data_IF_586286488623
#
_entry.id   IF_586286488623
#
_cell.length_a   1.000
_cell.length_b   1.000
_cell.length_c   1.000
_cell.angle_alpha   90.00
_cell.angle_beta   90.00
_cell.angle_gamma   90.00
#
_symmetry.space_group_name_H-M   'P 1'
#
loop_
_entity.id
_entity.type
_entity.pdbx_description
1 polymer ?
#
# COMPACT_ATOMS: atom_id res chain seq x y z
N UNK A 1 -4.79 -7.11 -2.49
CA UNK A 1 -3.52 -7.14 -3.05
C UNK A 1 -4.20 -8.94 -3.52
N UNK A 2 -5.29 -8.98 -3.36
CA UNK A 2 -5.58 -10.54 -3.53
C UNK A 2 -5.60 -11.77 -2.56
N UNK A 3 -4.88 -11.33 -1.45
CA UNK A 3 -4.81 -12.02 -0.26
C UNK A 3 -5.13 -11.02 0.89
N UNK A 4 -4.73 -10.03 1.01
CA UNK A 4 -5.03 -9.35 2.16
C UNK A 4 -5.19 -7.78 1.86
N UNK A 5 -5.58 -6.91 2.85
CA UNK A 5 -5.49 -5.36 2.64
C UNK A 5 -4.11 -4.92 2.65
N UNK A 6 -3.66 -3.71 1.45
CA UNK A 6 -2.08 -3.48 1.74
C UNK A 6 -1.25 -2.69 2.80
N UNK A 7 -2.37 -2.14 4.07
CA UNK A 7 -2.02 -0.97 5.34
C UNK A 7 -2.17 -2.30 6.13
N UNK A 8 -2.87 -3.63 5.68
CA UNK A 8 -2.47 -4.46 6.89
C UNK A 8 -2.09 -5.68 6.91
N UNK A 9 -0.61 -5.54 6.96
CA UNK A 9 -0.18 -6.87 6.39
C UNK A 9 -0.08 -8.22 7.57
N UNK A 10 -0.51 -8.28 8.79
CA UNK A 10 -0.83 -8.79 9.76
C UNK A 10 -1.78 -9.92 9.39
N UNK A 11 -2.92 -9.55 8.56
CA UNK A 11 -3.92 -9.97 8.46
C UNK A 11 -3.80 -11.83 8.10
N UNK A 12 -2.24 -12.26 7.42
CA UNK A 12 -2.15 -13.34 7.46
C UNK A 12 -2.30 -14.11 8.27
N UNK A 13 -1.93 -13.42 9.78
CA UNK A 13 -1.61 -14.09 10.63
C UNK A 13 -2.70 -15.04 11.58
N UNK A 14 -3.80 -14.53 10.96
CA UNK A 14 -5.35 -14.27 11.54
C UNK A 14 -5.37 -15.90 11.28
N UNK A 15 -4.91 -16.61 10.15
CA UNK A 15 -5.27 -18.06 10.00
C UNK A 15 -5.13 -18.68 10.76
N UNK A 16 -4.20 -18.64 12.19
CA UNK A 16 -3.35 -18.98 13.59
C UNK A 16 -4.35 -19.27 15.05
N UNK A 17 -5.36 -18.21 14.09
CA UNK A 17 -6.40 -18.11 15.26
C UNK A 17 -8.04 -18.65 14.65
N UNK A 18 -7.71 -19.81 13.34
CA UNK A 18 -8.88 -20.21 12.63
C UNK A 18 -10.11 -19.05 12.58
N UNK A 19 -9.10 -17.62 12.34
CA UNK A 19 -10.21 -16.47 11.69
C UNK A 19 -9.47 -17.09 9.84
N UNK A 20 -10.75 -17.30 9.26
CA UNK A 20 -10.93 -16.33 7.74
C UNK A 20 -11.81 -15.97 6.97
N UNK A 21 -11.52 -14.84 6.57
CA UNK A 21 -11.72 -13.67 5.68
C UNK A 21 -11.96 -13.51 4.24
N UNK A 22 -12.62 -13.19 3.53
CA UNK A 22 -12.92 -12.58 1.84
C UNK A 22 -13.28 -10.80 1.72
N UNK A 23 -12.72 -10.73 0.72
CA UNK A 23 -13.17 -9.85 0.00
C UNK A 23 -13.94 -9.79 -0.75
N UNK A 24 -15.50 -9.78 -0.96
CA UNK A 24 -16.29 -9.97 -2.10
C UNK A 24 -16.37 -8.35 -2.87
N UNK A 25 -16.39 -8.64 -3.83
CA UNK A 25 -16.13 -7.31 -5.09
C UNK A 25 -17.15 -7.76 -6.47
N UNK A 26 -18.08 -7.62 -6.28
CA UNK A 26 -19.13 -8.19 -7.54
C UNK A 26 -20.44 -6.88 -7.97
N UNK A 27 -21.38 -7.34 -9.01
CA UNK A 27 -22.11 -6.19 -9.16
C UNK A 27 -22.93 -6.16 -7.36
N UNK A 28 -23.44 -6.58 -6.92
CA UNK A 28 -24.29 -6.53 -5.83
C UNK A 28 -23.80 -6.12 -5.05
N UNK A 29 -22.10 -6.70 -4.45
CA UNK A 29 -21.62 -6.12 -3.12
C UNK A 29 -20.41 -5.70 -3.35
N UNK A 30 -19.40 -4.88 -2.49
CA UNK A 30 -18.21 -4.65 -2.15
C UNK A 30 -18.44 -4.74 -0.95
N UNK A 31 -17.65 -5.73 -0.27
CA UNK A 31 -17.64 -6.03 1.15
C UNK A 31 -16.59 -6.99 1.94
N UNK A 32 -15.91 -6.74 2.90
CA UNK A 32 -15.34 -7.71 3.23
C UNK A 32 -16.05 -8.22 4.84
N UNK A 33 -15.53 -9.39 5.01
CA UNK A 33 -16.49 -10.40 5.63
C UNK A 33 -15.44 -11.60 6.44
N UNK A 34 -15.47 -11.55 7.69
CA UNK A 34 -14.89 -12.97 8.38
C UNK A 34 -16.16 -13.64 9.00
N UNK A 35 -15.35 -14.54 9.33
CA UNK A 35 -15.68 -15.84 10.29
C UNK A 35 -14.51 -16.68 11.26
N UNK A 36 -14.74 -16.84 12.15
CA UNK A 36 -14.35 -18.07 13.19
C UNK A 36 -14.86 -19.62 13.08
N UNK A 37 -13.96 -20.40 12.59
CA UNK A 37 -14.05 -21.70 12.34
C UNK A 37 -14.02 -22.23 13.92
N UNK A 38 -13.15 -21.79 14.77
CA UNK A 38 -13.32 -22.60 16.44
C UNK A 38 -14.85 -22.64 16.83
N UNK A 39 -15.46 -23.36 17.39
CA UNK A 39 -16.83 -23.55 17.89
C UNK A 39 -16.59 -23.06 19.18
N UNK A 40 -18.14 -22.11 19.31
CA UNK A 40 -17.88 -21.07 20.89
C UNK A 40 -17.03 -20.09 20.84
N UNK A 41 -16.29 -19.63 19.93
CA UNK A 41 -15.44 -18.96 19.61
C UNK A 41 -16.36 -17.14 19.45
N UNK A 42 -16.04 -16.26 20.01
CA UNK A 42 -16.64 -15.01 19.50
C UNK A 42 -15.75 -14.23 19.39
N UNK A 43 -15.33 -13.14 17.93
CA UNK A 43 -14.59 -11.94 17.34
C UNK A 43 -15.76 -11.33 17.14
N UNK A 44 -14.61 -9.93 17.10
CA UNK A 44 -15.38 -8.83 16.66
C UNK A 44 -14.43 -7.59 16.26
N UNK A 45 -14.59 -7.35 14.80
CA UNK A 45 -13.95 -5.64 14.69
C UNK A 45 -14.84 -4.48 15.61
N UNK A 46 -14.12 -3.76 16.20
CA UNK A 46 -14.64 -2.51 16.70
C UNK A 46 -13.93 -1.83 16.66
N UNK A 47 -14.21 -0.17 16.26
CA UNK A 47 -13.97 1.06 16.21
C UNK A 47 -13.87 1.75 17.54
N UNK A 48 -12.72 2.13 18.14
CA UNK A 48 -13.03 2.79 19.74
C UNK A 48 -12.94 4.29 19.28
N UNK A 49 -12.91 4.79 20.41
CA UNK A 49 -13.50 6.45 20.11
C UNK A 49 -12.27 7.09 19.22
N UNK A 50 -11.11 6.29 19.91
CA UNK A 50 -9.67 7.26 19.64
C UNK A 50 -9.64 6.81 18.29
N UNK A 51 -10.61 6.12 17.20
CA UNK A 51 -9.81 6.22 15.65
C UNK A 51 -9.53 4.49 15.64
N UNK A 52 -9.23 4.13 16.62
CA UNK A 52 -8.47 2.55 16.40
C UNK A 52 -9.30 1.19 16.16
N UNK A 53 -8.89 0.91 14.82
CA UNK A 53 -9.66 -0.07 14.63
C UNK A 53 -9.35 -1.57 15.29
N UNK A 54 -9.89 -2.41 16.10
CA UNK A 54 -9.52 -3.46 16.95
C UNK A 54 -10.22 -4.98 16.63
N UNK A 55 -9.71 -6.03 16.38
CA UNK A 55 -9.86 -6.86 16.19
C UNK A 55 -10.52 -7.67 17.49
N UNK A 56 -10.88 -7.92 18.20
CA UNK A 56 -10.88 -8.81 19.85
C UNK A 56 -11.82 -10.43 19.46
N UNK A 57 -11.12 -11.36 20.06
CA UNK A 57 -11.42 -12.62 20.94
C UNK A 57 -12.12 -12.54 21.98
N UNK A 58 -13.13 -13.13 22.50
CA UNK A 58 -13.80 -13.80 23.97
C UNK A 58 -12.59 -14.68 24.35
N UNK A 59 -12.53 -14.54 25.76
CA UNK A 59 -11.82 -15.22 26.63
C UNK A 59 -12.45 -16.09 27.53
N UNK A 60 -13.12 -16.85 27.13
CA UNK A 60 -13.94 -17.25 28.55
C UNK A 60 -13.48 -17.84 29.99
N UNK A 61 -12.24 -18.31 30.28
CA UNK A 61 -11.00 -18.10 31.36
C UNK A 61 -11.15 -17.18 32.28
N UNK A 62 -11.18 -15.62 31.37
CA UNK A 62 -10.83 -14.29 31.56
C UNK A 62 -11.89 -13.46 31.96
N UNK A 63 -13.31 -13.97 30.59
CA UNK A 63 -14.56 -13.64 30.77
C UNK A 63 -14.13 -12.41 30.10
N UNK A 64 -13.21 -12.16 29.69
CA UNK A 64 -13.01 -10.66 28.85
C UNK A 64 -12.86 -10.52 27.29
N UNK A 65 -12.84 -9.69 26.37
CA UNK A 65 -12.58 -9.39 25.25
C UNK A 65 -10.97 -8.84 25.07
N UNK A 66 -9.95 -10.04 24.65
CA UNK A 66 -8.69 -9.73 24.41
C UNK A 66 -8.55 -9.11 23.13
N UNK A 67 -7.27 -8.56 22.45
CA UNK A 67 -6.91 -7.46 21.46
C UNK A 67 -6.26 -8.42 20.98
N UNK A 68 -6.55 -9.26 19.58
CA UNK A 68 -6.05 -10.10 18.36
C UNK A 68 -5.10 -9.05 17.93
N UNK A 69 -6.01 -8.02 17.70
CA UNK A 69 -5.08 -6.73 16.27
C UNK A 69 -5.64 -5.41 16.84
N UNK A 70 -4.73 -4.94 16.53
CA UNK A 70 -5.30 -2.94 16.61
C UNK A 70 -4.18 -2.33 14.81
N UNK A 71 -5.15 -1.53 14.70
CA UNK A 71 -4.70 -0.79 13.80
C UNK A 71 -3.36 0.13 14.02
N UNK A 72 -2.40 -0.24 14.14
CA UNK A 72 -1.18 0.27 15.14
C UNK A 72 -1.40 1.97 14.32
N UNK A 73 -1.28 3.48 14.82
CA UNK A 73 -0.39 4.31 14.65
C UNK A 73 1.08 3.93 14.67
N UNK A 74 1.62 3.44 13.80
CA UNK A 74 2.91 3.49 13.57
C UNK A 74 3.07 4.79 12.68
N UNK A 75 4.17 5.61 12.81
CA UNK A 75 4.34 6.32 12.07
C UNK A 75 4.26 6.39 10.69
N UNK A 76 4.50 5.20 10.16
CA UNK A 76 4.51 5.02 8.67
C UNK A 76 2.88 4.44 8.68
N UNK A 77 1.92 4.56 9.17
CA UNK A 77 0.48 4.17 9.31
C UNK A 77 -0.64 5.59 8.84
N UNK A 78 0.57 6.88 9.49
CA UNK A 78 -0.95 7.83 9.59
C UNK A 78 -0.49 8.63 7.73
N UNK A 79 -1.76 8.52 7.64
CA UNK A 79 -1.90 9.18 5.99
C UNK A 79 -0.87 10.19 5.77
N UNK A 80 -0.62 10.10 4.52
CA UNK A 80 0.09 11.05 3.50
C UNK A 80 1.66 11.68 5.02
N UNK A 81 1.89 10.43 5.45
CA UNK A 81 3.15 10.79 6.47
C UNK A 81 3.98 11.50 5.76
N UNK A 82 4.24 10.65 4.39
CA UNK A 82 5.32 10.99 3.61
C UNK A 82 5.16 12.08 2.54
N UNK A 83 5.75 12.73 1.81
CA UNK A 83 5.52 13.65 0.54
C UNK A 83 4.85 13.09 -0.54
N UNK A 84 4.43 13.77 -1.39
CA UNK A 84 4.24 12.47 -3.03
C UNK A 84 5.43 12.55 -3.28
N UNK A 85 5.48 11.57 -3.68
CA UNK A 85 6.71 10.61 -4.21
C UNK A 85 7.89 10.17 -3.41
N UNK A 86 7.65 10.31 -2.15
CA UNK A 86 8.28 9.51 -0.80
C UNK A 86 7.38 8.51 -0.21
N UNK A 87 8.29 7.49 0.41
CA UNK A 87 7.72 6.24 1.18
C UNK A 87 8.44 5.86 2.19
N UNK A 88 7.47 6.06 3.56
CA UNK A 88 7.85 5.81 5.02
C UNK A 88 8.64 4.11 4.66
N UNK A 89 9.79 4.51 5.96
CA UNK A 89 9.98 3.44 6.05
C UNK A 89 11.08 2.99 7.23
N UNK A 90 10.27 2.38 8.53
CA UNK A 90 10.53 2.45 9.50
C UNK A 90 12.33 1.89 10.32
N UNK A 91 12.64 1.45 9.29
CA UNK A 91 14.10 0.93 9.42
C UNK A 91 15.23 1.77 9.03
N UNK A 92 14.67 2.95 8.34
CA UNK A 92 15.12 4.50 7.86
C UNK A 92 15.32 5.93 8.99
N UNK A 93 16.52 6.01 8.95
CA UNK A 93 16.71 7.92 9.72
C UNK A 93 17.51 9.07 8.68
N UNK A 94 16.40 9.74 8.18
CA UNK A 94 14.35 9.84 8.31
C UNK A 94 14.07 8.53 7.73
N UNK A 95 12.82 8.56 8.51
CA UNK A 95 11.42 7.70 7.87
C UNK A 95 11.09 7.69 6.41
N UNK A 96 10.90 9.14 6.25
CA UNK A 96 10.60 9.67 4.13
C UNK A 96 11.99 9.58 3.46
N UNK A 97 11.56 8.37 2.44
CA UNK A 97 12.70 8.17 1.58
C UNK A 97 12.11 8.79 0.37
N UNK A 98 12.98 9.69 -0.32
CA UNK A 98 12.59 9.94 -1.90
C UNK A 98 12.28 8.49 -2.83
N UNK A 99 11.76 8.17 -3.90
CA UNK A 99 11.86 7.34 -4.66
C UNK A 99 13.07 7.18 -5.71
N UNK A 100 13.95 6.29 -6.02
CA UNK A 100 14.71 6.77 -7.05
C UNK A 100 14.13 7.38 -8.23
N UNK A 101 14.98 8.52 -8.47
CA UNK A 101 14.76 9.15 -10.15
C UNK A 101 14.26 10.52 -9.23
N UNK A 102 13.85 10.91 -7.96
CA UNK A 102 13.06 11.68 -6.83
C UNK A 102 14.58 12.12 -5.80
N UNK A 103 13.87 13.81 -5.98
CA UNK A 103 15.31 14.15 -5.00
C UNK A 103 14.13 15.39 -3.95
N UNK A 104 14.92 15.76 -2.53
CA UNK A 104 14.46 16.52 -1.90
C UNK A 104 14.49 17.76 -2.91
N UNK A 105 13.28 18.68 -2.68
CA UNK A 105 12.97 20.18 -3.71
C UNK A 105 13.52 20.82 -2.58
N UNK A 106 13.78 20.65 -1.32
CA UNK A 106 15.13 21.80 -0.52
C UNK A 106 15.75 20.09 0.75
N UNK A 107 17.01 20.11 0.21
CA UNK A 107 18.06 19.40 0.58
C UNK A 107 18.11 20.00 2.31
N UNK A 108 18.04 21.15 2.49
CA UNK A 108 18.49 21.47 4.25
C UNK A 108 17.13 21.25 5.05
N UNK A 109 15.74 21.60 4.71
CA UNK A 109 14.84 21.11 5.09
C UNK A 109 14.56 19.85 5.60
N UNK A 110 15.00 18.51 4.39
CA UNK A 110 15.12 17.72 4.68
C UNK A 110 15.77 16.86 5.76
N UNK A 111 17.10 17.86 5.79
CA UNK A 111 17.93 17.09 6.86
C UNK A 111 17.40 17.81 8.36
N UNK A 112 16.77 18.32 8.66
CA UNK A 112 16.50 19.32 9.86
C UNK A 112 15.15 18.82 10.09
N UNK A 113 14.12 18.32 9.56
CA UNK A 113 13.23 17.36 10.13
C UNK A 113 12.21 15.94 9.62
N UNK A 114 11.79 15.50 10.62
CA UNK A 114 10.43 14.32 10.49
C UNK A 114 9.54 15.10 9.78
N UNK A 115 9.66 16.09 8.80
CA UNK A 115 8.59 16.60 8.25
C UNK A 115 9.08 16.74 6.52
N UNK A 116 7.62 16.32 6.04
CA UNK A 116 7.97 15.86 4.28
C UNK A 116 8.22 17.30 3.79
N UNK A 117 9.85 17.21 2.83
CA UNK A 117 9.97 18.13 2.10
C UNK A 117 9.56 17.96 0.72
N UNK A 118 8.47 18.06 -0.33
CA UNK A 118 8.64 17.91 -1.55
C UNK A 118 9.81 17.01 -2.11
N UNK A 119 8.96 15.40 -2.33
CA UNK A 119 10.40 14.91 -3.18
C UNK A 119 9.67 15.01 -4.95
N UNK A 120 10.66 15.94 -5.69
CA UNK A 120 10.68 16.41 -7.26
C UNK A 120 11.64 15.08 -8.06
N UNK A 121 10.73 15.10 -8.89
CA UNK A 121 11.73 14.30 -9.86
C UNK A 121 13.08 15.22 -10.35
N UNK A 122 13.63 14.31 -10.21
CA UNK A 122 15.36 14.66 -10.77
C UNK A 122 15.77 15.30 -12.44
N UNK A 123 14.64 15.00 -13.15
CA UNK A 123 14.97 14.43 -14.65
C UNK A 123 13.41 14.43 -14.61
N UNK A 124 13.38 15.62 -16.21
CA UNK A 124 11.61 15.41 -16.35
C UNK A 124 11.44 14.45 -17.62
N UNK A 125 10.40 14.02 -17.44
CA UNK A 125 10.08 12.90 -18.34
C UNK A 125 9.60 13.29 -20.10
N UNK A 126 9.75 12.32 -20.60
CA UNK A 126 10.13 12.53 -21.91
C UNK A 126 9.02 12.30 -22.89
N UNK A 127 8.42 11.43 -22.40
CA UNK A 127 7.01 10.50 -22.44
C UNK A 127 7.32 9.30 -23.56
N UNK A 128 8.95 9.63 -24.45
CA UNK A 128 9.13 8.68 -25.36
C UNK A 128 10.28 7.83 -25.03
N UNK A 129 11.10 8.61 -24.45
CA UNK A 129 12.63 7.49 -23.05
C UNK A 129 12.69 7.94 -21.72
N UNK A 130 11.65 6.90 -21.45
CA UNK A 130 11.17 6.93 -19.89
C UNK A 130 11.26 5.46 -19.40
N UNK A 131 11.67 5.04 -18.14
CA UNK A 131 11.13 3.71 -18.37
C UNK A 131 10.31 3.45 -16.64
N UNK A 132 10.49 2.42 -16.01
CA UNK A 132 10.15 2.02 -14.75
C UNK A 132 11.09 1.53 -13.62
N UNK A 133 10.94 2.39 -12.53
CA UNK A 133 11.92 1.77 -11.74
C UNK A 133 10.95 0.79 -10.29
N UNK A 134 11.14 -0.30 -10.24
CA UNK A 134 10.35 -1.38 -9.17
C UNK A 134 10.76 -0.69 -8.01
N UNK A 135 10.13 -0.47 -7.25
CA UNK A 135 9.72 -0.81 -5.66
C UNK A 135 9.18 -2.09 -5.38
N UNK A 136 9.86 -2.70 -4.30
CA UNK A 136 9.60 -3.95 -3.74
C UNK A 136 8.68 -3.55 -2.64
N UNK A 137 7.81 -4.44 -1.61
CA UNK A 137 7.35 -4.59 -0.31
C UNK A 137 6.62 -3.20 0.01
N UNK A 138 5.95 -2.65 -0.92
CA UNK A 138 5.27 -1.34 -0.87
C UNK A 138 3.93 -1.31 -0.66
N UNK A 139 3.08 -0.82 0.62
CA UNK A 139 1.86 -0.31 0.46
C UNK A 139 1.40 0.48 -0.94
N UNK A 140 0.80 -0.10 -1.81
CA UNK A 140 0.54 0.76 -2.97
C UNK A 140 -0.24 1.95 -2.52
N UNK A 141 -0.01 3.27 -3.56
CA UNK A 141 -0.32 4.14 -3.40
C UNK A 141 -1.87 4.46 -3.14
N UNK A 142 -2.18 6.22 -2.70
CA UNK A 142 -3.47 6.15 -3.00
C UNK A 142 -4.34 6.01 -4.11
N UNK A 143 -5.75 5.87 -3.93
CA UNK A 143 -6.35 5.04 -5.48
C UNK A 143 -7.75 6.34 -5.97
N UNK A 144 -7.54 7.10 -5.05
CA UNK A 144 -9.02 7.97 -4.91
C UNK A 144 -8.90 8.60 -5.97
N UNK A 145 -8.20 9.04 -6.97
CA UNK A 145 -8.05 10.08 -8.11
C UNK A 145 -7.28 9.45 -9.11
N UNK A 146 -7.36 9.78 -10.36
CA UNK A 146 -6.40 9.20 -11.09
C UNK A 146 -6.17 8.14 -11.51
N UNK A 147 -6.83 7.06 -10.73
CA UNK A 147 -6.44 5.51 -11.12
C UNK A 147 -7.53 5.29 -12.12
N UNK A 148 -6.76 3.61 -12.80
CA UNK A 148 -7.56 2.92 -13.70
C UNK A 148 -7.06 1.88 -13.71
N UNK A 149 -7.75 1.10 -13.09
CA UNK A 149 -7.99 -0.29 -12.81
C UNK A 149 -8.87 -1.25 -14.09
N UNK A 150 -7.72 -2.09 -14.04
CA UNK A 150 -8.26 -3.47 -14.97
C UNK A 150 -7.56 -4.74 -14.81
N UNK A 151 -8.53 -5.56 -14.22
CA UNK A 151 -8.19 -6.95 -14.16
C UNK A 151 -8.18 -8.10 -14.80
N UNK A 152 -8.29 -8.10 -16.47
CA UNK A 152 -8.00 -8.91 -17.56
C UNK A 152 -6.76 -8.82 -18.05
N UNK A 153 -6.03 -8.58 -17.58
CA UNK A 153 -4.69 -7.86 -18.64
C UNK A 153 -3.30 -8.07 -17.21
N UNK A 154 -2.39 -8.53 -17.83
CA UNK A 154 -0.95 -9.13 -17.11
C UNK A 154 -0.21 -7.89 -17.16
N UNK A 155 1.08 -8.13 -15.80
CA UNK A 155 2.18 -6.91 -15.88
C UNK A 155 2.28 -6.24 -17.52
N UNK A 156 2.97 -7.14 -18.05
CA UNK A 156 3.41 -6.79 -19.13
C UNK A 156 2.72 -5.04 -20.19
N UNK A 157 1.52 -5.99 -20.06
CA UNK A 157 0.73 -5.03 -20.92
C UNK A 157 0.25 -4.08 -20.24
N UNK A 158 0.27 -3.98 -18.84
CA UNK A 158 0.05 -2.67 -18.09
C UNK A 158 1.18 -2.05 -17.73
N UNK A 159 2.63 -2.21 -18.19
CA UNK A 159 3.58 -1.52 -18.74
C UNK A 159 3.37 -0.72 -19.93
N UNK A 160 3.08 -1.56 -20.78
CA UNK A 160 2.82 -0.94 -22.11
C UNK A 160 1.85 0.20 -21.91
N UNK A 161 0.53 -0.02 -21.42
CA UNK A 161 -0.52 1.26 -21.40
C UNK A 161 -0.10 2.32 -20.61
N UNK A 162 0.54 2.28 -19.55
CA UNK A 162 1.91 3.17 -18.68
C UNK A 162 2.55 4.07 -19.79
N UNK A 163 3.12 2.97 -20.52
CA UNK A 163 4.38 3.91 -21.50
C UNK A 163 3.57 4.65 -22.36
N UNK A 164 2.90 4.12 -23.20
CA UNK A 164 2.07 5.05 -24.00
C UNK A 164 0.89 6.20 -23.29
N UNK A 165 0.98 6.27 -22.56
CA UNK A 165 0.14 7.45 -21.27
C UNK A 165 1.30 8.02 -20.87
N UNK A 166 1.50 9.55 -21.82
CA UNK A 166 2.56 10.45 -20.58
C UNK A 166 1.71 10.47 -19.27
N UNK A 167 0.62 11.29 -19.39
CA UNK A 167 0.19 11.02 -17.81
C UNK A 167 0.10 10.30 -16.93
N UNK A 168 0.71 8.86 -17.44
CA UNK A 168 0.98 7.94 -16.51
C UNK A 168 2.29 7.98 -15.45
N UNK A 169 2.02 7.98 -14.36
CA UNK A 169 2.83 8.20 -13.20
C UNK A 169 3.64 7.06 -12.15
N UNK A 170 2.95 5.52 -12.56
CA UNK A 170 3.12 3.98 -12.33
C UNK A 170 2.06 3.26 -12.31
N UNK A 171 2.79 1.96 -12.00
CA UNK A 171 2.09 0.90 -12.21
C UNK A 171 1.75 -0.26 -11.39
N UNK A 172 0.99 -1.25 -11.31
CA UNK A 172 1.44 -2.28 -10.03
C UNK A 172 -0.18 -3.35 -11.14
N UNK A 173 0.45 -4.87 -10.48
CA UNK A 173 -0.40 -6.00 -10.12
C UNK A 173 -1.77 -5.28 -9.41
N UNK A 174 -3.00 -6.05 -9.68
CA UNK A 174 -4.52 -5.51 -8.71
C UNK A 174 -4.67 -6.89 -7.38
N UNK A 175 -3.77 -8.08 -7.86
CA UNK A 175 -3.95 -9.09 -7.39
C UNK A 175 -2.36 -9.91 -7.44
N UNK A 176 -1.85 -10.24 -6.45
CA UNK A 176 -0.34 -10.83 -6.36
C UNK A 176 -0.32 -12.04 -6.32
N UNK A 177 -1.47 -13.16 -6.55
CA UNK A 177 -1.50 -14.82 -5.86
C UNK A 177 -1.21 -14.86 -7.60
N UNK A 178 -0.85 -16.26 -7.35
CA UNK A 178 -0.08 -16.70 -9.07
C UNK A 178 0.68 -16.21 -9.95
N UNK A 179 1.61 -15.43 -9.33
CA UNK A 179 2.88 -14.59 -9.92
C UNK A 179 2.21 -13.25 -10.29
N UNK A 180 0.98 -12.88 -10.05
CA UNK A 180 0.37 -11.53 -10.09
C UNK A 180 -0.47 -11.37 -11.47
N UNK A 181 -1.31 -10.71 -11.29
CA UNK A 181 -2.56 -10.55 -12.11
C UNK A 181 -3.05 -8.60 -12.08
N UNK A 182 -3.94 -8.31 -13.18
CA UNK A 182 -4.42 -7.26 -13.70
C UNK A 182 -3.75 -6.35 -13.56
N UNK A 183 -4.12 -4.82 -13.81
CA UNK A 183 -3.63 -3.65 -13.64
C UNK A 183 -3.95 -2.83 -12.95
N UNK A 184 -3.33 -2.03 -12.62
CA UNK A 184 -3.47 -0.38 -11.66
C UNK A 184 -2.39 0.48 -12.15
N UNK A 185 -3.08 1.30 -13.10
CA UNK A 185 -2.52 2.80 -13.26
C UNK A 185 -2.43 4.12 -12.33
N UNK A 186 -1.51 4.59 -12.11
CA UNK A 186 -1.70 5.72 -11.92
C UNK A 186 -1.29 7.04 -12.85
N UNK A 187 -2.04 8.55 -12.06
CA UNK A 187 -2.13 9.50 -13.49
C UNK A 187 -1.71 10.53 -12.48
N UNK A 188 -1.97 10.39 -11.00
CA UNK A 188 -1.58 11.50 -10.39
C UNK A 188 -0.23 11.24 -9.63
N UNK A 189 0.25 12.32 -8.81
CA UNK A 189 1.61 11.76 -7.52
C UNK A 189 0.91 11.09 -6.88
N UNK A 190 1.63 10.14 -6.93
CA UNK A 190 1.64 8.99 -5.54
C UNK A 190 2.05 9.32 -4.46
N UNK A 191 0.79 8.89 -3.58
CA UNK A 191 1.12 9.17 -2.15
C UNK A 191 0.89 8.60 -1.24
N UNK A 192 1.06 8.45 0.43
CA UNK A 192 0.14 7.29 1.21
C UNK A 192 0.88 6.03 1.23
N UNK A 193 2.74 6.10 0.09
CA UNK A 193 2.93 4.79 0.60
C UNK A 193 4.05 4.53 1.78
N UNK A 194 4.37 3.01 2.28
CA UNK A 194 5.20 2.84 3.19
C UNK A 194 5.84 1.73 2.60
N UNK A 195 6.73 1.30 2.98
CA UNK A 195 8.11 0.21 2.70
C UNK A 195 7.64 -0.74 3.82
N UNK A 196 7.39 -2.43 3.86
CA UNK A 196 7.45 -3.39 4.94
C UNK A 196 8.64 -4.15 4.77
N UNK A 197 9.70 -4.18 5.75
CA UNK A 197 10.57 -5.46 5.83
C UNK A 197 10.24 -7.09 4.91
N UNK A 198 8.56 -7.79 4.78
CA UNK A 198 8.33 -8.79 4.07
C UNK A 198 7.08 -9.40 3.77
N UNK A 199 6.40 -7.95 3.72
CA UNK A 199 4.72 -7.45 3.37
C UNK A 199 5.16 -6.96 1.90
N UNK A 200 3.77 -6.45 1.69
CA UNK A 200 3.75 -5.82 0.48
C UNK A 200 3.36 -5.92 -1.03
N UNK A 201 3.82 -5.07 -2.11
CA UNK A 201 3.43 -5.72 -3.48
C UNK A 201 4.74 -4.60 -3.74
N UNK A 202 4.92 -5.17 -5.25
CA UNK A 202 5.67 -4.63 -6.21
C UNK A 202 4.89 -3.23 -6.89
N UNK A 203 5.68 -2.06 -6.54
CA UNK A 203 5.31 -0.69 -7.61
C UNK A 203 6.21 -0.33 -8.82
N UNK A 204 5.88 -0.80 -9.74
CA UNK A 204 6.62 0.32 -10.97
C UNK A 204 5.94 1.57 -11.14
N UNK A 205 7.59 3.08 -10.48
CA UNK A 205 7.31 4.20 -10.90
C UNK A 205 7.77 4.58 -11.94
N UNK A 206 7.15 5.10 -13.25
CA UNK A 206 7.86 5.80 -14.42
C UNK A 206 8.60 6.97 -13.65
N UNK A 207 10.11 6.94 -14.41
CA UNK A 207 11.32 7.88 -14.19
C UNK A 207 12.13 7.91 -15.58
N UNK A 208 12.89 8.85 -15.68
CA UNK A 208 13.44 8.92 -16.88
C UNK A 208 14.36 8.24 -17.02
N UNK A 209 15.36 7.38 -18.48
CA UNK A 209 15.45 6.06 -18.92
C UNK A 209 17.13 6.87 -18.14
N UNK A 210 17.51 8.37 -17.98
CA UNK A 210 18.92 8.20 -17.19
C UNK A 210 18.92 8.26 -15.79
N UNK A 211 17.57 7.85 -14.83
CA UNK A 211 17.78 7.94 -13.59
C UNK A 211 17.38 6.62 -13.07
N UNK A 212 17.51 5.52 -14.29
CA UNK A 212 16.84 4.42 -13.76
C UNK A 212 18.02 3.35 -13.08
#
# INVERSE_FOLDING_TARGET
>A
DGIRFSGMPEMERWHSFNIVYNFTENKEEVAYTFRVNTPNTYSRFTLNSDGLLKLFTWTPATLEWDILWVSYIAECNTYARCSPYAYCDMNTSPMCNCIKGFVPRNPQEWALKDEPAECARKTQLSCSRDGFHRLRNIKLPDTTEGVTVDRRIGLKECEQRCDRNCNCTGFANTDIQGGGTGCVIWTRMLEDMRKYADAGQDLYVKVAAVDL
#
